data_IF_295910875541
#
_entry.id   IF_295910875541
#
_cell.length_a   1.000
_cell.length_b   1.000
_cell.length_c   1.000
_cell.angle_alpha   90.00
_cell.angle_beta   90.00
_cell.angle_gamma   90.00
#
_symmetry.space_group_name_H-M   'P 1'
#
loop_
_entity.id
_entity.type
_entity.pdbx_description
1 polymer ?
#
# COMPACT_ATOMS: atom_id res chain seq x y z
N UNK A 1 35.71 -10.20 8.56
CA UNK A 1 35.86 -9.19 9.02
C UNK A 1 33.99 -8.61 8.75
N UNK A 2 33.74 -8.83 9.73
CA UNK A 2 32.29 -7.98 10.17
C UNK A 2 32.26 -6.77 9.65
N UNK A 3 31.50 -6.52 9.06
CA UNK A 3 30.42 -4.64 9.60
C UNK A 3 29.52 -4.69 9.05
N UNK A 4 27.93 -5.13 9.09
CA UNK A 4 26.62 -4.43 8.82
C UNK A 4 25.80 -5.16 9.54
N UNK A 5 25.86 -5.22 11.22
CA UNK A 5 25.28 -3.92 11.60
C UNK A 5 23.87 -3.19 11.14
N UNK A 6 23.21 -4.31 11.68
CA UNK A 6 21.96 -3.87 13.01
C UNK A 6 21.28 -2.70 12.49
N UNK A 7 20.39 -3.19 12.07
CA UNK A 7 18.62 -2.26 12.42
C UNK A 7 17.80 -3.45 12.39
N UNK A 8 17.71 -3.94 13.58
CA UNK A 8 16.48 -4.03 14.44
C UNK A 8 15.42 -4.28 13.82
N UNK A 9 15.10 -4.93 12.90
CA UNK A 9 13.55 -5.16 12.42
C UNK A 9 12.84 -5.71 13.23
N UNK A 10 12.18 -5.16 14.38
CA UNK A 10 11.24 -5.13 15.50
C UNK A 10 10.26 -6.23 14.93
N UNK A 11 10.30 -7.54 15.86
CA UNK A 11 9.66 -8.54 15.50
C UNK A 11 7.89 -8.11 15.30
N UNK A 12 7.66 -7.33 15.21
CA UNK A 12 6.10 -6.92 15.70
C UNK A 12 5.93 -5.81 14.78
N UNK A 13 6.46 -6.28 13.28
CA UNK A 13 5.79 -5.62 12.70
C UNK A 13 4.81 -6.36 11.94
N UNK A 14 3.57 -6.70 12.18
CA UNK A 14 2.79 -7.44 11.55
C UNK A 14 2.34 -6.64 10.31
N UNK A 15 2.37 -7.40 9.10
CA UNK A 15 2.20 -6.72 8.05
C UNK A 15 0.65 -6.64 7.98
N UNK A 16 0.62 -5.05 7.71
CA UNK A 16 -0.88 -4.50 7.56
C UNK A 16 -1.63 -5.57 6.87
N UNK A 17 -1.22 -5.94 5.99
CA UNK A 17 -1.90 -7.19 5.19
C UNK A 17 -2.55 -8.75 5.45
N UNK A 18 -1.36 -9.09 6.97
CA UNK A 18 -1.58 -10.45 7.64
C UNK A 18 -2.22 -9.91 8.84
N UNK A 19 -2.56 -8.59 9.41
CA UNK A 19 -3.61 -7.97 10.70
C UNK A 19 -4.67 -7.64 9.69
N UNK A 20 -5.29 -7.36 8.65
CA UNK A 20 -6.05 -7.72 7.82
C UNK A 20 -6.82 -8.89 7.51
N UNK A 21 -6.00 -9.77 7.20
CA UNK A 21 -6.04 -11.21 6.67
C UNK A 21 -7.12 -11.87 7.99
N UNK A 22 -5.84 -11.74 9.59
CA UNK A 22 -6.21 -12.28 10.81
C UNK A 22 -7.81 -12.10 10.91
N UNK A 23 -7.99 -10.67 10.55
CA UNK A 23 -8.92 -9.68 11.37
C UNK A 23 -10.24 -10.36 10.41
N UNK A 24 -10.22 -10.97 9.29
CA UNK A 24 -11.59 -11.16 8.48
C UNK A 24 -11.14 -12.85 8.95
N UNK A 25 -10.56 -13.59 8.85
CA UNK A 25 -10.46 -14.75 9.45
C UNK A 25 -10.99 -15.28 10.88
N UNK A 26 -10.86 -14.08 11.65
CA UNK A 26 -11.25 -14.76 13.00
C UNK A 26 -13.03 -14.10 13.05
N UNK A 27 -13.42 -13.12 11.87
CA UNK A 27 -14.79 -12.61 11.78
C UNK A 27 -15.70 -14.13 11.07
N UNK A 28 -15.10 -14.43 10.10
CA UNK A 28 -15.32 -15.96 9.42
C UNK A 28 -15.32 -17.18 10.71
N UNK A 29 -14.66 -17.38 11.55
CA UNK A 29 -14.22 -18.30 12.19
C UNK A 29 -15.42 -18.54 13.13
N UNK A 30 -16.01 -16.96 13.46
CA UNK A 30 -17.11 -17.07 14.88
C UNK A 30 -18.58 -17.05 13.67
N UNK A 31 -18.98 -17.15 12.72
CA UNK A 31 -20.36 -17.24 12.03
C UNK A 31 -20.17 -19.15 11.29
N UNK A 32 -19.16 -19.73 11.48
CA UNK A 32 -19.33 -20.57 11.69
C UNK A 32 -20.17 -21.83 12.56
N UNK A 33 -20.11 -21.13 13.90
CA UNK A 33 -20.26 -21.84 15.39
C UNK A 33 -21.65 -20.99 15.59
N UNK A 34 -22.50 -19.84 14.66
CA UNK A 34 -23.58 -19.38 14.68
C UNK A 34 -24.80 -20.01 13.56
N UNK A 35 -23.91 -20.91 12.35
CA UNK A 35 -24.60 -21.56 11.35
C UNK A 35 -24.05 -22.88 11.97
N UNK A 36 -24.93 -23.47 12.83
CA UNK A 36 -25.38 -25.20 13.06
C UNK A 36 -25.32 -26.00 11.25
N UNK A 37 -24.07 -26.63 11.50
CA UNK A 37 -23.99 -27.40 10.29
C UNK A 37 -25.64 -28.22 10.44
N UNK A 38 -26.72 -28.33 9.53
CA UNK A 38 -27.37 -29.16 8.81
C UNK A 38 -26.11 -30.10 7.81
N UNK A 39 -25.90 -30.89 8.50
CA UNK A 39 -25.40 -32.71 7.49
C UNK A 39 -26.31 -32.86 6.36
N UNK A 40 -25.56 -32.39 5.18
CA UNK A 40 -25.95 -32.38 3.65
C UNK A 40 -26.24 -34.01 3.37
N UNK A 41 -26.85 -34.90 3.25
CA UNK A 41 -26.47 -35.98 2.90
C UNK A 41 -25.91 -35.95 0.98
N UNK A 42 -24.93 -36.91 0.97
CA UNK A 42 -24.10 -36.98 -0.60
C UNK A 42 -24.93 -37.23 -1.72
N UNK A 43 -24.37 -36.23 -2.78
CA UNK A 43 -25.29 -37.12 -4.19
C UNK A 43 -25.19 -38.56 -4.61
N UNK A 44 -26.15 -39.13 -4.43
CA UNK A 44 -25.73 -40.11 -5.61
C UNK A 44 -25.88 -39.70 -7.41
N UNK A 45 -25.32 -40.55 -8.05
CA UNK A 45 -25.19 -40.44 -9.51
C UNK A 45 -26.87 -40.68 -10.13
N UNK A 46 -27.18 -39.69 -10.96
CA UNK A 46 -28.50 -40.24 -12.19
C UNK A 46 -28.02 -41.06 -12.74
N UNK A 47 -28.69 -42.07 -13.01
CA UNK A 47 -28.62 -42.88 -14.20
C UNK A 47 -29.99 -43.31 -15.06
N UNK A 48 -30.32 -42.56 -15.97
CA UNK A 48 -30.81 -42.27 -16.81
C UNK A 48 -30.91 -43.87 -17.83
N UNK A 49 -32.01 -44.38 -17.46
CA UNK A 49 -32.32 -46.25 -18.19
C UNK A 49 -33.52 -46.25 -18.86
N UNK A 50 -34.40 -46.04 -19.54
CA UNK A 50 -35.68 -46.61 -20.16
C UNK A 50 -35.48 -47.88 -20.21
N UNK A 51 -36.35 -49.13 -19.88
CA UNK A 51 -36.90 -50.09 -20.60
C UNK A 51 -38.42 -50.71 -19.91
N UNK A 52 -39.52 -50.51 -20.69
CA UNK A 52 -40.51 -50.93 -20.05
C UNK A 52 -41.37 -51.84 -21.18
N UNK A 53 -42.51 -52.87 -20.92
CA UNK A 53 -42.62 -53.54 -19.60
C UNK A 53 -43.08 -54.80 -19.35
N UNK A 54 -43.83 -55.93 -18.54
CA UNK A 54 -45.37 -55.78 -18.71
C UNK A 54 -45.68 -55.77 -17.26
N UNK A 55 -47.13 -55.57 -17.44
CA UNK A 55 -48.36 -55.30 -16.84
C UNK A 55 -48.56 -55.97 -14.83
N UNK A 56 -48.83 -54.89 -14.38
CA UNK A 56 -50.21 -54.82 -13.29
C UNK A 56 -50.52 -53.49 -12.82
N UNK A 57 -52.38 -53.77 -12.59
CA UNK A 57 -52.92 -52.21 -12.16
C UNK A 57 -52.22 -51.78 -10.92
N UNK A 58 -51.80 -50.58 -10.30
CA UNK A 58 -51.46 -50.21 -9.73
C UNK A 58 -52.71 -48.86 -9.97
N UNK A 59 -53.82 -48.32 -9.24
CA UNK A 59 -55.04 -48.08 -9.17
C UNK A 59 -54.59 -46.77 -9.03
N UNK A 60 -54.87 -45.75 -10.40
CA UNK A 60 -55.27 -44.78 -10.29
C UNK A 60 -55.99 -43.52 -9.12
N UNK A 61 -55.26 -43.27 -8.35
CA UNK A 61 -55.59 -42.33 -7.05
C UNK A 61 -56.11 -41.15 -8.33
N UNK A 62 -57.02 -40.42 -8.14
CA UNK A 62 -57.89 -39.21 -8.97
C UNK A 62 -56.86 -37.77 -8.01
N UNK A 63 -56.63 -36.96 -9.25
CA UNK A 63 -56.39 -35.36 -8.46
C UNK A 63 -56.94 -35.45 -7.81
N UNK A 64 -56.99 -34.30 -6.57
CA UNK A 64 -57.46 -33.91 -5.52
C UNK A 64 -57.69 -32.47 -6.29
N UNK A 65 -58.54 -31.86 -6.30
CA UNK A 65 -58.92 -30.27 -6.59
C UNK A 65 -57.40 -29.08 -5.75
N UNK A 66 -56.54 -28.14 -6.23
CA UNK A 66 -55.60 -27.75 -5.51
C UNK A 66 -56.95 -26.68 -4.89
N UNK A 67 -56.90 -26.78 -3.97
CA UNK A 67 -57.55 -25.68 -3.42
C UNK A 67 -56.31 -24.50 -2.88
N UNK A 68 -56.45 -23.66 -3.56
CA UNK A 68 -55.22 -22.40 -3.59
C UNK A 68 -55.49 -22.30 -1.27
N UNK A 69 -54.96 -22.97 -0.76
CA UNK A 69 -55.22 -22.43 0.83
C UNK A 69 -54.09 -21.08 1.07
N UNK A 70 -55.40 -20.13 1.19
CA UNK A 70 -54.56 -18.75 1.18
C UNK A 70 -53.25 -18.81 2.46
N UNK A 71 -52.47 -18.66 2.29
CA UNK A 71 -51.15 -18.91 2.98
C UNK A 71 -50.98 -18.07 4.30
N UNK A 72 -51.19 -19.53 5.46
CA UNK A 72 -51.21 -18.33 6.91
C UNK A 72 -50.69 -17.11 6.87
N UNK A 73 -51.84 -16.08 7.24
CA UNK A 73 -50.81 -14.84 8.15
C UNK A 73 -49.72 -15.15 8.66
N UNK A 74 -49.29 -16.25 9.12
CA UNK A 74 -48.29 -15.87 10.59
C UNK A 74 -47.14 -16.50 9.71
N UNK A 75 -47.39 -17.19 8.35
CA UNK A 75 -46.31 -17.41 7.35
C UNK A 75 -45.91 -16.32 6.17
N UNK A 76 -47.16 -15.56 5.97
CA UNK A 76 -46.98 -14.24 5.31
C UNK A 76 -46.15 -13.17 6.59
N UNK A 77 -46.19 -12.67 7.65
CA UNK A 77 -45.30 -12.26 8.42
C UNK A 77 -44.18 -12.45 8.98
N UNK A 78 -44.17 -13.38 8.85
CA UNK A 78 -42.45 -14.30 8.93
C UNK A 78 -41.71 -13.86 7.77
N UNK A 79 -41.82 -14.21 6.28
CA UNK A 79 -41.40 -14.20 4.99
C UNK A 79 -41.26 -12.76 5.42
N UNK A 80 -41.87 -11.87 5.11
CA UNK A 80 -41.93 -10.46 5.28
C UNK A 80 -40.98 -10.05 6.13
N UNK A 81 -40.98 -10.39 7.39
CA UNK A 81 -39.54 -10.13 8.56
C UNK A 81 -38.70 -10.96 7.95
N UNK A 82 -38.12 -11.58 7.55
CA UNK A 82 -36.70 -12.57 6.83
C UNK A 82 -36.36 -11.70 5.95
N UNK A 83 -37.60 -11.55 4.50
CA UNK A 83 -37.22 -10.72 4.01
C UNK A 83 -36.71 -9.17 4.01
N UNK A 84 -37.25 -8.83 5.01
CA UNK A 84 -36.39 -7.26 5.57
C UNK A 84 -35.48 -7.10 5.96
N UNK A 85 -34.95 -8.22 6.74
CA UNK A 85 -33.85 -8.58 7.58
C UNK A 85 -32.84 -8.55 6.49
N UNK A 86 -33.18 -9.37 5.44
CA UNK A 86 -32.27 -10.36 4.34
C UNK A 86 -32.05 -8.52 3.71
N UNK A 87 -33.07 -8.08 3.47
CA UNK A 87 -32.61 -6.77 2.58
C UNK A 87 -31.59 -5.97 3.28
N UNK A 88 -31.54 -5.71 4.58
CA UNK A 88 -31.46 -5.17 5.54
C UNK A 88 -29.60 -5.19 5.36
N UNK A 89 -29.28 -6.93 5.78
CA UNK A 89 -27.84 -7.15 5.70
C UNK A 89 -27.17 -6.60 4.20
N UNK A 90 -27.76 -6.84 2.77
CA UNK A 90 -27.88 -7.02 1.37
C UNK A 90 -27.24 -5.40 1.49
N UNK A 91 -28.17 -4.66 2.13
CA UNK A 91 -27.73 -3.19 2.12
C UNK A 91 -26.32 -2.60 3.37
N UNK A 92 -26.44 -3.69 4.21
CA UNK A 92 -25.53 -3.11 4.83
C UNK A 92 -24.28 -3.39 4.38
N UNK A 93 -23.70 -4.58 3.68
CA UNK A 93 -22.69 -4.94 2.95
C UNK A 93 -22.75 -4.36 1.53
N UNK A 94 -23.15 -3.89 1.08
CA UNK A 94 -22.81 -2.40 -0.06
C UNK A 94 -22.57 -1.40 0.22
N UNK A 95 -23.24 -0.93 1.46
CA UNK A 95 -22.60 0.44 2.47
C UNK A 95 -21.04 -0.13 2.56
N UNK A 96 -21.10 -0.92 3.92
CA UNK A 96 -19.04 -1.14 3.82
C UNK A 96 -17.94 -1.60 2.48
N UNK A 97 -18.99 -2.43 1.37
CA UNK A 97 -18.08 -2.23 0.25
C UNK A 97 -17.65 -0.49 -0.32
N UNK A 98 -18.98 -0.14 -0.45
CA UNK A 98 -18.80 1.60 -0.90
C UNK A 98 -17.63 2.25 -0.45
N UNK A 99 -17.87 2.54 0.98
CA UNK A 99 -16.67 2.91 2.43
C UNK A 99 -15.30 2.18 2.17
N UNK A 100 -15.12 0.99 1.78
CA UNK A 100 -14.00 0.75 1.27
C UNK A 100 -13.66 1.24 0.09
N UNK A 101 -14.49 1.05 -1.03
CA UNK A 101 -14.22 1.62 -2.46
C UNK A 101 -13.88 3.41 -2.15
N UNK A 102 -14.34 3.97 -1.59
CA UNK A 102 -13.90 5.15 -1.32
C UNK A 102 -12.91 5.50 -0.05
N UNK A 103 -12.57 4.66 0.41
CA UNK A 103 -11.34 4.61 1.71
C UNK A 103 -9.99 4.17 0.29
N UNK A 104 -10.13 3.07 -0.03
CA UNK A 104 -9.29 3.08 -1.29
C UNK A 104 -8.94 4.46 -2.23
N UNK A 105 -9.77 4.73 -2.95
CA UNK A 105 -9.85 6.36 -3.80
C UNK A 105 -8.87 7.31 -2.95
N UNK A 106 -9.63 7.26 -1.74
CA UNK A 106 -8.69 8.54 -0.94
C UNK A 106 -7.08 8.49 -0.62
N UNK A 107 -7.36 7.19 -0.10
CA UNK A 107 -5.62 6.90 0.10
C UNK A 107 -5.17 6.67 -1.68
N UNK A 108 -5.43 6.58 -2.32
CA UNK A 108 -4.60 6.46 -4.11
C UNK A 108 -4.63 7.74 -3.96
N UNK A 109 -5.40 8.96 -3.96
CA UNK A 109 -5.34 10.73 -4.08
C UNK A 109 -4.36 10.95 -3.37
N UNK A 110 -4.47 10.49 -1.86
CA UNK A 110 -3.39 11.34 -1.31
C UNK A 110 -1.49 10.82 -1.29
N UNK A 111 -1.68 9.46 -1.97
CA UNK A 111 -0.13 9.14 -2.44
C UNK A 111 -0.27 9.76 -3.64
N UNK A 112 -1.09 10.23 -4.46
CA UNK A 112 -0.27 10.91 -5.59
C UNK A 112 -0.35 12.27 -5.53
N UNK A 113 -1.03 13.08 -4.39
CA UNK A 113 -1.27 14.56 -4.03
C UNK A 113 0.54 14.48 -3.13
N UNK A 114 0.87 13.48 -2.13
CA UNK A 114 2.46 13.57 -1.50
C UNK A 114 3.50 13.21 -2.72
N UNK A 115 3.42 12.47 -3.92
CA UNK A 115 4.30 12.44 -4.58
C UNK A 115 4.86 13.15 -5.56
N UNK A 116 3.66 14.04 -5.87
CA UNK A 116 3.34 15.20 -6.44
C UNK A 116 4.19 16.14 -5.74
N UNK A 117 3.85 16.48 -4.10
CA UNK A 117 4.81 17.52 -3.49
C UNK A 117 5.74 17.11 -3.17
N UNK A 118 6.21 15.84 -3.43
CA UNK A 118 7.62 15.84 -3.46
C UNK A 118 8.60 15.97 -4.20
N UNK A 119 8.08 15.44 -5.78
CA UNK A 119 8.69 15.71 -7.09
C UNK A 119 9.15 17.47 -7.21
N UNK A 120 7.88 17.84 -6.72
CA UNK A 120 7.88 19.73 -6.73
C UNK A 120 9.03 20.08 -5.88
N UNK A 121 8.77 19.52 -4.81
CA UNK A 121 9.56 20.24 -3.49
C UNK A 121 11.12 19.93 -3.81
N UNK A 122 11.89 18.79 -4.48
CA UNK A 122 12.83 18.15 -4.69
C UNK A 122 13.33 19.56 -6.15
N UNK A 123 12.76 19.36 -6.88
CA UNK A 123 12.61 20.04 -8.48
C UNK A 123 13.09 21.49 -7.19
N UNK A 124 12.07 22.12 -6.68
CA UNK A 124 12.26 23.89 -6.35
C UNK A 124 13.84 23.49 -5.07
N UNK A 125 14.03 22.34 -4.44
CA UNK A 125 15.36 22.61 -3.69
C UNK A 125 16.29 22.11 -4.74
N UNK A 126 16.28 21.51 -5.51
CA UNK A 126 17.89 21.54 -6.71
C UNK A 126 17.78 23.12 -7.42
N UNK A 127 16.32 23.46 -7.60
CA UNK A 127 16.38 24.94 -8.32
C UNK A 127 17.34 25.92 -7.52
N UNK A 128 17.01 25.82 -6.26
CA UNK A 128 17.40 26.90 -5.02
C UNK A 128 18.80 26.48 -4.97
N UNK A 129 19.26 25.48 -4.82
CA UNK A 129 20.67 24.60 -4.80
C UNK A 129 21.46 25.61 -6.05
N UNK A 130 21.14 25.29 -7.04
CA UNK A 130 21.47 25.79 -8.56
C UNK A 130 21.64 27.36 -8.15
N UNK A 131 20.78 28.44 -7.86
CA UNK A 131 21.10 29.73 -7.82
C UNK A 131 21.21 29.67 -6.71
N UNK A 132 21.77 29.52 -5.88
CA UNK A 132 22.92 29.88 -4.93
C UNK A 132 24.58 29.09 -5.33
N UNK A 133 24.31 28.26 -5.60
CA UNK A 133 25.46 27.69 -6.16
C UNK A 133 26.39 28.82 -7.49
N UNK A 134 25.56 29.45 -8.30
CA UNK A 134 25.41 30.51 -8.76
C UNK A 134 25.81 31.53 -8.47
N UNK A 135 25.21 32.15 -7.42
CA UNK A 135 25.53 33.14 -6.47
C UNK A 135 26.86 33.40 -5.65
N UNK A 136 27.73 32.30 -5.09
CA UNK A 136 28.46 31.88 -4.48
C UNK A 136 29.54 32.18 -5.63
N UNK A 137 29.76 31.43 -6.70
CA UNK A 137 30.59 31.22 -8.31
C UNK A 137 30.37 33.01 -8.65
N UNK A 138 29.57 33.79 -8.59
CA UNK A 138 29.58 35.04 -9.45
C UNK A 138 29.81 36.18 -8.88
N UNK A 139 29.87 35.75 -7.34
CA UNK A 139 30.25 36.58 -6.27
C UNK A 139 31.57 36.78 -6.50
N UNK A 140 32.44 37.70 -7.64
CA UNK A 140 33.98 37.51 -7.38
C UNK A 140 34.03 38.89 -6.82
N UNK A 141 34.47 39.30 -5.61
CA UNK A 141 35.12 40.26 -5.13
C UNK A 141 36.08 40.00 -4.93
N UNK A 142 37.21 41.04 -5.34
CA UNK A 142 38.69 41.28 -5.62
C UNK A 142 38.98 40.82 -3.94
N UNK A 143 40.63 40.03 -4.21
CA UNK A 143 40.65 39.64 -2.61
C UNK A 143 40.22 38.55 -2.13
N UNK A 144 39.10 37.97 -2.96
CA UNK A 144 38.32 36.62 -2.11
C UNK A 144 39.01 34.37 -3.23
N UNK A 145 39.87 34.99 -3.78
CA UNK A 145 40.00 34.58 -5.03
C UNK A 145 41.04 32.71 -4.34
N UNK A 146 41.66 33.07 -3.43
CA UNK A 146 42.12 31.60 -2.59
C UNK A 146 41.33 31.23 -1.57
N UNK A 147 40.79 32.29 -1.23
CA UNK A 147 39.44 31.38 -0.50
C UNK A 147 38.50 30.44 -1.58
N UNK A 148 37.91 31.61 -2.73
CA UNK A 148 37.46 30.20 -3.98
C UNK A 148 38.36 29.34 -3.93
N UNK A 149 39.35 29.21 -4.33
CA UNK A 149 40.26 27.87 -4.91
C UNK A 149 40.33 27.38 -4.02
N UNK A 150 40.34 27.23 -2.47
CA UNK A 150 40.27 26.07 -0.85
C UNK A 150 39.24 25.90 -0.82
N UNK A 151 38.00 26.46 -1.49
CA UNK A 151 36.48 25.66 -1.29
C UNK A 151 36.35 24.45 -2.08
N UNK A 152 37.30 24.75 -3.38
CA UNK A 152 37.23 23.75 -4.72
C UNK A 152 38.48 22.52 -4.05
N UNK A 153 39.16 22.90 -3.27
CA UNK A 153 40.18 21.91 -2.89
C UNK A 153 39.72 20.75 -1.49
N UNK A 154 39.35 19.51 -2.01
CA UNK A 154 39.24 18.14 -1.22
C UNK A 154 40.39 18.25 -0.29
N UNK A 155 40.35 18.74 0.66
CA UNK A 155 40.96 18.92 1.96
C UNK A 155 41.53 17.20 3.11
N UNK A 156 40.28 16.62 2.83
CA UNK A 156 39.83 15.29 3.06
C UNK A 156 41.56 14.37 2.93
N UNK A 157 42.08 13.78 3.91
CA UNK A 157 43.52 12.82 3.13
C UNK A 157 42.89 11.43 2.65
N UNK A 158 41.48 11.26 3.50
CA UNK A 158 40.57 9.74 2.89
C UNK A 158 40.23 9.83 1.86
N UNK A 159 39.54 11.01 1.16
CA UNK A 159 38.67 11.25 0.07
C UNK A 159 39.86 11.12 -1.20
N UNK A 160 40.97 11.28 -0.81
CA UNK A 160 42.14 11.50 -1.88
C UNK A 160 42.34 10.21 -3.07
N UNK A 161 41.98 9.64 -3.31
CA UNK A 161 42.33 8.23 -3.87
C UNK A 161 43.24 8.42 -4.69
N UNK A 162 43.89 9.15 -5.49
CA UNK A 162 44.87 10.06 -6.27
C UNK A 162 45.71 9.20 -6.29
N UNK A 163 46.00 8.95 -7.51
CA UNK A 163 47.92 8.21 -7.44
C UNK A 163 49.05 9.22 -7.44
N UNK A 164 48.77 10.94 -7.14
CA UNK A 164 50.08 11.63 -7.68
C UNK A 164 49.82 12.11 -6.02
N UNK A 165 50.60 12.02 -5.23
CA UNK A 165 50.44 13.39 -3.83
C UNK A 165 50.62 14.62 -4.14
N UNK A 166 49.43 15.12 -3.95
CA UNK A 166 48.87 16.41 -4.22
C UNK A 166 49.27 17.32 -2.67
N UNK A 167 49.48 17.02 -1.56
CA UNK A 167 50.05 17.39 -0.24
C UNK A 167 50.08 19.05 -0.59
N UNK A 168 51.62 18.93 -0.50
CA UNK A 168 52.41 20.20 -1.09
C UNK A 168 51.58 21.35 -1.57
N UNK A 169 50.90 21.25 -2.65
CA UNK A 169 49.85 21.72 -3.72
C UNK A 169 48.92 22.42 -2.81
N UNK A 170 48.01 21.15 -1.70
CA UNK A 170 47.14 21.55 -0.94
C UNK A 170 47.40 22.85 0.63
N UNK A 171 48.71 22.37 0.66
CA UNK A 171 49.05 23.07 1.37
C UNK A 171 49.94 24.40 1.27
N UNK A 172 50.32 24.52 0.37
CA UNK A 172 50.21 25.97 -0.47
C UNK A 172 49.23 26.80 -0.49
N UNK A 173 48.12 26.02 -1.11
CA UNK A 173 46.71 26.82 -0.92
C UNK A 173 46.09 27.08 0.28
N UNK A 174 46.37 26.86 1.30
CA UNK A 174 46.00 27.02 2.52
C UNK A 174 46.61 27.85 2.86
N UNK A 175 47.90 28.26 2.65
CA UNK A 175 48.88 29.39 3.18
C UNK A 175 48.57 30.12 2.58
N UNK A 176 48.11 30.46 1.66
CA UNK A 176 47.73 31.54 0.06
C UNK A 176 46.37 31.86 0.64
N UNK A 177 45.30 31.16 1.34
CA UNK A 177 44.28 31.72 1.77
C UNK A 177 44.40 32.59 3.18
N UNK A 178 45.09 31.55 3.99
CA UNK A 178 45.46 32.18 5.25
C UNK A 178 46.27 33.56 5.01
N UNK A 179 47.36 33.85 4.26
CA UNK A 179 48.16 34.81 4.31
C UNK A 179 48.48 35.01 2.21
N UNK A 180 47.46 35.78 1.87
CA UNK A 180 47.25 36.44 0.46
C UNK A 180 48.87 36.86 0.27
N UNK A 181 49.54 36.95 -1.17
CA UNK A 181 50.03 38.14 -1.51
C UNK A 181 49.92 39.25 -1.81
N UNK A 182 50.88 40.26 -1.06
CA UNK A 182 50.52 41.27 -0.94
C UNK A 182 51.08 41.50 -2.80
N UNK A 183 50.60 42.42 -3.53
CA UNK A 183 50.71 43.13 -4.73
C UNK A 183 51.82 43.69 -4.58
N UNK A 184 53.10 44.05 -4.97
CA UNK A 184 53.94 44.62 -4.92
C UNK A 184 53.90 45.49 -6.33
N UNK A 185 53.13 47.43 -5.75
CA UNK A 185 53.09 48.23 -6.71
C UNK A 185 54.58 48.54 -7.07
N UNK A 186 54.78 48.29 -8.67
CA UNK A 186 55.78 48.85 -9.48
C UNK A 186 54.98 49.53 -10.16
#
# INVERSE_FOLDING_TARGET
>A
MSAFGDDNFDDNEVDPAADFLAREQSQLAGLEDELGVVQQPSPTPLLNGNSSPPNEPVKTSSPKPHTEREEPEKIKKWREQQQKRLTEKDAEEEKKKEELRQIAKRELEEWYRHHNELIVKTKQANRNAEKQFVADVDEIEPGTEWERISKLCEFNPKANRASKDTSRLRSIILQLKQSPIKKSIN
#
